data_IF_086309283214
#
_entry.id   IF_086309283214
#
_cell.length_a   1.000
_cell.length_b   1.000
_cell.length_c   1.000
_cell.angle_alpha   90.00
_cell.angle_beta   90.00
_cell.angle_gamma   90.00
#
_symmetry.space_group_name_H-M   'P 1'
#
loop_
_entity.id
_entity.type
_entity.pdbx_description
1 polymer ?
#
# COMPACT_ATOMS: atom_id res chain seq x y z
N UNK A 1 3.33 6.16 13.96
CA UNK A 1 2.90 5.31 12.83
C UNK A 1 3.70 5.15 11.97
N UNK A 2 3.85 4.21 11.59
CA UNK A 2 4.81 3.60 10.64
C UNK A 2 3.58 3.21 9.26
N UNK A 3 3.93 3.43 8.14
CA UNK A 3 3.38 3.60 6.81
C UNK A 3 3.18 2.23 5.83
N UNK A 4 2.43 1.76 5.51
CA UNK A 4 2.03 1.02 4.24
C UNK A 4 1.39 1.11 3.30
N UNK A 5 1.50 0.62 2.28
CA UNK A 5 0.59 1.49 1.06
C UNK A 5 0.11 0.27 0.38
N UNK A 6 -1.11 0.15 -0.04
CA UNK A 6 -1.57 -0.90 -0.81
C UNK A 6 -1.81 -0.09 -2.20
N UNK A 7 -1.07 -0.48 -3.15
CA UNK A 7 -0.78 0.64 -4.26
C UNK A 7 0.23 1.06 -4.95
N UNK A 8 0.19 1.81 -6.09
CA UNK A 8 1.49 2.50 -6.81
C UNK A 8 2.58 2.58 -5.28
N UNK A 9 3.45 2.10 -5.69
CA UNK A 9 5.00 2.03 -4.76
C UNK A 9 6.19 2.41 -5.82
N UNK A 10 6.82 3.67 -6.08
CA UNK A 10 7.95 3.95 -6.88
C UNK A 10 9.10 3.80 -5.90
N UNK A 11 10.37 3.45 -6.66
CA UNK A 11 11.43 3.15 -6.08
C UNK A 11 12.61 4.00 -6.78
N UNK A 12 13.30 4.79 -5.94
CA UNK A 12 14.78 5.27 -6.86
C UNK A 12 15.75 4.25 -6.82
N UNK A 13 16.31 3.47 -7.89
CA UNK A 13 17.44 3.33 -7.49
C UNK A 13 18.63 4.21 -7.52
N UNK A 14 19.56 4.06 -6.21
CA UNK A 14 20.71 5.07 -6.20
C UNK A 14 21.62 3.82 -5.45
N UNK A 15 22.73 4.03 -6.06
CA UNK A 15 24.11 3.44 -5.42
C UNK A 15 24.25 3.90 -3.71
N UNK A 16 23.40 2.86 -3.38
CA UNK A 16 23.28 3.34 -1.26
C UNK A 16 24.82 3.24 -1.16
N UNK A 17 25.93 3.43 -1.08
CA UNK A 17 26.97 3.15 0.11
C UNK A 17 26.33 3.10 1.34
N UNK A 18 26.60 1.77 2.24
CA UNK A 18 25.33 1.57 3.07
C UNK A 18 26.24 2.41 4.34
N UNK A 19 24.81 3.22 4.93
CA UNK A 19 24.85 4.29 6.22
C UNK A 19 23.83 3.19 6.78
N UNK A 20 24.26 1.84 7.38
CA UNK A 20 23.47 1.48 8.37
C UNK A 20 22.96 2.40 9.73
N UNK A 21 22.38 3.39 10.30
CA UNK A 21 22.03 3.41 11.34
C UNK A 21 21.28 2.37 12.26
N UNK A 22 21.75 2.28 13.36
CA UNK A 22 21.15 1.04 14.43
C UNK A 22 20.36 1.65 14.80
N UNK A 23 18.62 1.81 14.22
CA UNK A 23 17.50 1.51 15.24
C UNK A 23 17.23 0.48 16.14
N UNK A 24 16.72 0.66 17.22
CA UNK A 24 17.07 -1.12 18.31
C UNK A 24 15.67 -1.52 17.51
N UNK A 25 16.54 -2.99 17.74
CA UNK A 25 15.88 -4.20 17.61
C UNK A 25 15.12 -4.80 18.90
N UNK A 26 13.80 -4.45 19.23
CA UNK A 26 12.93 -4.62 19.92
C UNK A 26 11.67 -5.50 19.50
N UNK A 27 11.61 -5.89 18.56
CA UNK A 27 10.04 -6.55 18.09
C UNK A 27 9.78 -7.73 17.21
N UNK A 28 10.98 -8.95 17.78
CA UNK A 28 10.83 -10.10 17.13
C UNK A 28 9.81 -11.03 18.16
N UNK A 29 8.90 -10.56 18.40
CA UNK A 29 7.91 -11.89 19.66
C UNK A 29 6.74 -10.93 20.36
N UNK A 30 5.96 -9.87 19.56
CA UNK A 30 4.69 -9.66 20.19
C UNK A 30 3.74 -9.84 19.00
N UNK A 31 2.52 -10.47 19.87
CA UNK A 31 1.31 -11.21 18.84
C UNK A 31 0.85 -10.07 18.51
N UNK A 32 0.41 -10.34 16.75
CA UNK A 32 0.31 -9.50 15.87
C UNK A 32 -1.33 -8.78 16.53
N UNK A 33 -2.10 -9.53 17.58
CA UNK A 33 -3.09 -9.06 17.75
C UNK A 33 -3.08 -7.46 18.99
N UNK A 34 -1.79 -6.62 18.92
CA UNK A 34 -1.72 -6.36 20.70
C UNK A 34 -1.06 -4.63 19.82
N UNK A 35 -0.78 -4.71 18.53
CA UNK A 35 -0.72 -3.47 18.01
C UNK A 35 -2.20 -2.64 17.19
N UNK A 36 -2.16 -1.57 16.90
CA UNK A 36 -3.28 -0.74 16.58
C UNK A 36 -3.17 -0.54 14.99
N UNK A 37 -3.68 -1.58 14.33
CA UNK A 37 -3.81 -1.66 12.60
C UNK A 37 -5.37 -1.00 12.69
N UNK A 38 -4.73 0.05 11.11
CA UNK A 38 -5.71 1.04 10.74
C UNK A 38 -5.57 0.58 9.23
N UNK A 39 -6.88 1.02 8.34
CA UNK A 39 -7.26 0.82 6.95
C UNK A 39 -7.30 2.12 6.46
N UNK A 40 -6.89 2.86 5.92
CA UNK A 40 -7.56 4.52 5.78
C UNK A 40 -7.99 4.00 3.76
N UNK A 41 -9.37 4.53 3.97
CA UNK A 41 -10.15 3.85 2.92
C UNK A 41 -10.21 5.35 1.99
N UNK A 42 -9.30 5.77 0.43
CA UNK A 42 -9.69 6.47 -0.20
C UNK A 42 -11.06 6.21 -1.28
N UNK A 43 -12.49 6.67 -1.39
CA UNK A 43 -13.26 6.18 -1.65
C UNK A 43 -14.10 7.55 -2.58
N UNK A 44 -14.47 6.83 -3.76
CA UNK A 44 -15.68 7.86 -4.48
C UNK A 44 -16.49 7.35 -4.64
N UNK A 45 -16.73 6.16 -5.18
CA UNK A 45 -18.04 5.79 -6.41
C UNK A 45 -17.36 4.09 -6.55
N UNK A 46 -16.53 3.55 -5.96
CA UNK A 46 -16.14 2.12 -5.96
C UNK A 46 -17.56 1.16 -4.58
N UNK A 47 -17.56 -0.11 -5.23
CA UNK A 47 -18.34 -0.64 -4.27
C UNK A 47 -17.54 -1.19 -2.62
N UNK A 48 -18.22 -0.64 -1.76
CA UNK A 48 -17.25 -0.98 -0.16
C UNK A 48 -17.86 -2.96 0.41
N UNK A 49 -18.51 -3.32 -0.48
CA UNK A 49 -18.88 -4.44 -0.17
C UNK A 49 -18.22 -5.60 1.00
N UNK A 50 -16.37 -5.22 -0.18
CA UNK A 50 -15.50 -5.76 0.90
C UNK A 50 -14.86 -5.98 2.18
N UNK A 51 -15.08 -4.49 2.24
CA UNK A 51 -15.17 -3.84 3.82
C UNK A 51 -15.55 -4.61 4.66
N UNK A 52 -16.74 -5.06 3.96
CA UNK A 52 -17.81 -5.49 5.15
C UNK A 52 -17.66 -7.10 5.47
N UNK A 53 -16.76 -7.62 4.75
CA UNK A 53 -16.36 -9.33 4.97
C UNK A 53 -15.01 -9.07 5.38
N UNK A 54 -14.54 -7.79 5.05
CA UNK A 54 -12.75 -7.76 5.65
C UNK A 54 -12.98 -7.80 7.48
N UNK A 55 -14.26 -6.70 8.01
CA UNK A 55 -13.96 -6.41 9.12
C UNK A 55 -14.55 -7.21 9.75
N UNK A 56 -15.33 -8.83 9.09
CA UNK A 56 -15.58 -10.61 9.80
C UNK A 56 -14.23 -10.91 9.61
N UNK A 57 -13.65 -11.24 8.52
CA UNK A 57 -12.25 -11.90 8.95
C UNK A 57 -11.33 -11.37 10.04
N UNK A 58 -11.42 -9.94 9.71
CA UNK A 58 -9.87 -9.32 10.79
C UNK A 58 -10.98 -7.98 11.63
N UNK A 59 -11.58 -8.74 12.57
CA UNK A 59 -12.24 -7.65 13.22
C UNK A 59 -11.31 -6.53 14.43
N UNK A 60 -9.80 -6.89 14.42
CA UNK A 60 -9.01 -6.30 15.13
C UNK A 60 -8.82 -5.47 14.15
N UNK A 61 -8.77 -4.65 12.87
CA UNK A 61 -8.33 -4.21 11.89
C UNK A 61 -9.45 -2.76 12.31
N UNK A 62 -9.23 -2.09 12.07
CA UNK A 62 -10.14 -0.49 11.75
C UNK A 62 -10.37 0.01 10.81
N UNK A 63 -11.17 0.16 10.16
CA UNK A 63 -11.82 0.62 8.68
C UNK A 63 -12.06 2.00 9.01
N UNK A 64 -11.09 3.50 8.56
CA UNK A 64 -11.76 4.50 8.36
C UNK A 64 -11.76 5.01 6.54
N UNK A 65 -12.96 5.26 6.31
CA UNK A 65 -13.16 5.53 4.95
C UNK A 65 -13.25 7.14 4.70
N UNK A 66 -12.89 7.47 3.93
CA UNK A 66 -13.23 8.97 3.57
C UNK A 66 -13.87 9.36 1.96
N UNK A 67 -14.94 9.25 2.09
CA UNK A 67 -15.91 9.44 0.85
C UNK A 67 -15.82 10.82 0.62
N UNK A 68 -15.28 11.19 -1.14
CA UNK A 68 -15.39 11.72 -2.18
C UNK A 68 -16.78 12.16 -2.75
N UNK A 69 -17.71 10.85 -2.90
CA UNK A 69 -18.98 11.22 -3.53
C UNK A 69 -20.07 11.90 -3.09
N UNK A 70 -20.55 12.55 -3.97
CA UNK A 70 -21.86 13.43 -3.66
C UNK A 70 -22.88 12.71 -2.71
N UNK A 71 -22.37 10.95 -2.80
CA UNK A 71 -23.50 10.41 -1.52
C UNK A 71 -22.83 9.79 -0.84
N UNK A 72 -22.37 10.00 0.05
CA UNK A 72 -21.29 9.64 1.13
C UNK A 72 -21.97 8.76 1.68
N UNK A 73 -21.32 7.40 1.32
CA UNK A 73 -21.91 5.83 2.79
C UNK A 73 -21.91 6.59 4.09
N UNK A 74 -23.12 5.79 4.65
CA UNK A 74 -22.67 5.37 5.98
C UNK A 74 -21.48 5.19 6.82
N UNK A 75 -21.61 6.08 7.61
CA UNK A 75 -20.16 6.09 8.57
C UNK A 75 -18.81 6.29 7.84
N UNK A 76 -18.76 6.93 6.64
CA UNK A 76 -17.85 7.53 6.33
C UNK A 76 -17.93 9.02 6.37
N UNK A 77 -16.46 9.40 6.33
CA UNK A 77 -16.07 10.81 6.60
C UNK A 77 -16.27 11.67 5.27
N UNK A 78 -16.82 12.32 4.70
CA UNK A 78 -17.23 13.24 3.63
C UNK A 78 -15.68 13.88 3.75
N UNK A 79 -15.14 14.00 1.99
CA UNK A 79 -14.04 15.04 1.81
C UNK A 79 -14.59 15.86 0.27
N UNK A 80 -14.13 17.29 0.71
CA UNK A 80 -14.33 17.58 -0.96
C UNK A 80 -13.58 17.01 -1.61
N UNK A 81 -13.76 16.79 -3.18
CA UNK A 81 -13.36 15.91 -4.45
C UNK A 81 -12.76 17.35 -5.12
N UNK A 82 -11.34 16.80 -3.84
CA UNK A 82 -10.22 17.85 -4.74
C UNK A 82 -8.92 16.99 -4.84
N UNK A 83 -8.55 16.37 -5.94
CA UNK A 83 -7.68 15.28 -6.59
C UNK A 83 -8.42 14.00 -6.06
N UNK A 84 -6.87 13.14 -6.21
CA UNK A 84 -7.38 11.49 -5.73
C UNK A 84 -7.04 11.00 -4.28
N UNK A 85 -6.66 10.03 -4.16
CA UNK A 85 -6.32 9.30 -3.27
C UNK A 85 -5.26 9.88 -2.44
N UNK A 86 -4.08 10.20 -2.96
CA UNK A 86 -3.33 11.21 -2.35
C UNK A 86 -3.42 12.23 -1.18
N UNK A 87 -5.07 13.00 -1.25
CA UNK A 87 -5.92 13.91 -0.84
C UNK A 87 -6.43 13.60 0.17
N UNK A 88 -6.23 12.12 0.40
CA UNK A 88 -7.04 11.49 1.30
C UNK A 88 -6.11 11.31 2.28
N UNK A 89 -5.23 10.50 2.01
CA UNK A 89 -3.88 10.20 2.54
C UNK A 89 -3.13 11.07 3.61
N UNK A 90 -3.42 12.20 2.83
CA UNK A 90 -2.48 12.98 3.34
C UNK A 90 -3.35 14.26 4.78
N UNK A 91 -4.50 14.18 4.11
CA UNK A 91 -5.44 14.33 5.30
C UNK A 91 -5.48 13.55 6.35
N UNK A 92 -5.75 12.86 6.58
CA UNK A 92 -5.49 11.68 7.52
C UNK A 92 -4.08 11.68 8.36
N UNK A 93 -3.04 11.64 7.46
CA UNK A 93 -2.18 12.25 8.10
C UNK A 93 -2.08 13.25 8.87
N UNK A 94 -2.15 14.83 8.18
CA UNK A 94 -2.11 15.45 9.13
C UNK A 94 -2.99 16.12 10.30
N UNK A 95 -4.06 15.27 10.24
CA UNK A 95 -5.00 15.72 10.98
C UNK A 95 -4.94 14.82 12.23
N UNK A 96 -4.37 13.34 11.87
CA UNK A 96 -4.01 12.54 13.03
C UNK A 96 -2.74 11.99 13.36
N UNK A 97 -1.93 12.68 13.04
CA UNK A 97 -0.45 12.92 13.13
C UNK A 97 0.46 12.38 14.46
N UNK A 98 -0.60 12.82 15.36
CA UNK A 98 -0.25 12.57 16.82
C UNK A 98 -0.77 11.00 17.36
N UNK A 99 -2.21 10.79 16.93
CA UNK A 99 -2.83 9.37 17.24
C UNK A 99 -2.56 8.86 15.93
N UNK A 100 -2.24 8.32 14.59
CA UNK A 100 -1.72 7.25 13.74
C UNK A 100 -2.29 6.19 14.44
N UNK A 101 -2.38 5.35 13.98
CA UNK A 101 -2.36 3.98 14.23
C UNK A 101 -0.74 3.23 14.51
N UNK A 102 -0.69 2.25 15.06
CA UNK A 102 0.74 1.56 15.20
C UNK A 102 1.10 1.53 13.70
N UNK A 103 0.66 0.80 13.26
CA UNK A 103 0.21 0.40 11.60
C UNK A 103 -0.61 1.09 10.99
N UNK A 104 -0.63 1.67 9.88
CA UNK A 104 -1.43 2.37 8.71
C UNK A 104 -1.48 1.63 7.67
N UNK A 105 -2.37 1.67 6.86
CA UNK A 105 -2.32 0.85 5.49
C UNK A 105 -3.36 1.69 4.75
N UNK A 106 -2.76 2.20 3.54
CA UNK A 106 -3.53 3.73 2.65
C UNK A 106 -3.61 2.64 1.73
N UNK A 107 -5.09 2.65 1.21
CA UNK A 107 -5.66 2.05 -0.32
C UNK A 107 -7.04 3.23 -0.59
N UNK A 108 -7.05 2.39 -2.16
CA UNK A 108 -8.07 2.76 -2.90
C UNK A 108 -9.34 1.76 -2.20
N UNK A 109 -10.48 2.36 -2.63
CA UNK A 109 -11.88 1.52 -2.47
C UNK A 109 -11.92 0.40 -3.06
N UNK A 110 -11.31 -0.09 -4.17
CA UNK A 110 -11.41 -0.91 -5.05
C UNK A 110 -11.34 -2.05 -4.36
N UNK A 111 -12.16 -3.08 -4.39
CA UNK A 111 -11.73 -4.55 -3.87
C UNK A 111 -9.94 -5.12 -4.24
N UNK A 112 -8.79 -5.37 -2.95
CA UNK A 112 -7.90 -5.45 -3.09
C UNK A 112 -8.00 -7.06 -4.12
N UNK A 113 -7.55 -6.67 -5.37
CA UNK A 113 -7.14 -7.82 -6.15
C UNK A 113 -6.09 -7.72 -7.40
N UNK A 114 -5.54 -8.67 -7.78
CA UNK A 114 -4.32 -9.13 -8.75
C UNK A 114 -4.32 -8.06 -9.98
N UNK A 115 -3.68 -7.31 -10.10
CA UNK A 115 -3.35 -6.81 -11.39
C UNK A 115 -4.08 -5.06 -11.28
N UNK A 116 -3.23 -4.79 -12.42
CA UNK A 116 -3.81 -3.28 -12.63
C UNK A 116 -4.74 -3.21 -14.03
N UNK A 117 -5.37 -2.37 -14.21
CA UNK A 117 -6.46 -2.23 -15.63
C UNK A 117 -6.75 -0.70 -15.45
N UNK A 118 -5.88 0.04 -16.32
CA UNK A 118 -5.73 1.37 -16.30
C UNK A 118 -7.61 2.17 -16.97
N UNK A 119 -8.03 1.14 -17.06
CA UNK A 119 -9.54 2.11 -17.19
C UNK A 119 -10.80 1.56 -15.88
N UNK A 120 -10.82 0.61 -15.26
CA UNK A 120 -11.21 -0.14 -14.75
C UNK A 120 -11.43 0.38 -13.02
N UNK A 121 -12.22 0.65 -12.68
CA UNK A 121 -12.12 1.14 -11.17
C UNK A 121 -13.07 0.40 -10.55
N UNK A 122 -12.69 -0.97 -10.58
CA UNK A 122 -12.65 -2.19 -10.04
C UNK A 122 -11.38 -2.57 -10.15
N UNK A 123 -9.86 -2.10 -10.55
CA UNK A 123 -8.69 -2.29 -10.45
C UNK A 123 -8.51 -2.62 -9.18
N UNK A 124 -7.71 -3.78 -8.92
CA UNK A 124 -7.39 -4.75 -7.41
C UNK A 124 -5.89 -3.87 -6.99
N UNK A 125 -5.02 -3.68 -7.86
CA UNK A 125 -3.98 -2.76 -7.84
C UNK A 125 -2.95 -3.99 -6.98
N UNK A 126 -2.74 -5.25 -6.73
CA UNK A 126 -1.80 -6.08 -5.95
C UNK A 126 -1.26 -6.74 -7.21
N UNK A 127 0.30 -6.88 -7.17
CA UNK A 127 1.16 -7.72 -7.47
C UNK A 127 0.62 -9.00 -7.21
N UNK A 128 1.15 -9.79 -8.11
CA UNK A 128 0.70 -11.68 -8.35
C UNK A 128 1.41 -11.99 -6.70
N UNK A 129 1.15 -12.77 -6.47
CA UNK A 129 1.92 -13.16 -5.20
C UNK A 129 1.82 -12.91 -3.94
N UNK A 130 1.45 -11.44 -3.81
CA UNK A 130 1.09 -10.49 -2.48
C UNK A 130 -0.66 -10.58 -2.50
N UNK A 131 -0.78 -10.90 -1.12
CA UNK A 131 -1.91 -11.15 -0.57
C UNK A 131 -2.50 -9.76 0.01
N UNK A 132 -3.75 -9.33 0.39
CA UNK A 132 -4.49 -8.46 1.26
C UNK A 132 -3.79 -8.50 2.75
N UNK A 133 -3.22 -9.51 3.23
CA UNK A 133 -3.17 -10.44 4.63
C UNK A 133 -2.02 -9.78 4.94
N UNK A 134 -1.08 -9.21 3.75
CA UNK A 134 0.54 -9.27 3.94
C UNK A 134 0.42 -7.58 4.39
N UNK A 135 -0.95 -6.49 3.59
CA UNK A 135 -0.79 -5.18 4.11
C UNK A 135 -1.22 -5.16 5.42
N UNK A 136 -2.00 -5.83 6.03
CA UNK A 136 -2.47 -5.36 7.44
C UNK A 136 -1.49 -6.10 8.51
N UNK A 137 -1.04 -6.96 8.19
CA UNK A 137 0.08 -7.70 8.94
C UNK A 137 1.25 -6.55 9.29
N UNK A 138 1.48 -6.19 11.15
CA UNK A 138 2.46 -5.39 11.25
C UNK A 138 3.49 -5.20 11.51
N UNK A 139 4.76 -5.09 10.86
CA UNK A 139 5.90 -5.02 10.97
C UNK A 139 6.69 -6.52 10.53
N UNK A 140 5.88 -6.82 9.33
CA UNK A 140 6.47 -7.91 8.63
C UNK A 140 8.10 -8.27 8.77
N UNK A 141 8.85 -9.28 9.15
CA UNK A 141 10.13 -9.74 9.37
C UNK A 141 10.48 -8.56 9.94
N UNK A 142 9.98 -8.07 10.91
CA UNK A 142 10.77 -6.77 11.78
C UNK A 142 10.90 -5.48 10.92
N UNK A 143 10.07 -5.40 10.13
CA UNK A 143 10.68 -4.40 9.20
C UNK A 143 9.72 -2.90 9.22
N UNK A 144 9.95 -1.40 9.62
CA UNK A 144 8.99 -0.29 9.47
C UNK A 144 8.30 -0.06 8.42
N UNK A 145 8.38 -1.12 7.64
CA UNK A 145 7.34 -0.56 6.50
C UNK A 145 6.43 -2.21 5.76
N UNK A 146 5.53 -2.19 4.47
CA UNK A 146 5.27 -2.68 3.79
C UNK A 146 4.99 -1.97 2.48
N UNK A 147 5.71 -2.26 1.45
CA UNK A 147 5.58 -1.69 -0.05
C UNK A 147 5.58 -2.83 -0.84
N UNK A 148 5.37 -3.50 -2.07
CA UNK A 148 5.40 -3.88 -3.10
C UNK A 148 6.02 -2.46 -4.25
N UNK A 149 7.67 -2.19 -4.07
CA UNK A 149 7.74 -1.15 -5.41
C UNK A 149 7.31 -1.75 -7.13
N UNK A 150 6.59 -0.85 -7.37
CA UNK A 150 6.02 -1.23 -8.66
C UNK A 150 6.83 -0.62 -9.96
N UNK A 151 7.62 0.20 -9.56
CA UNK A 151 8.15 0.95 -10.61
C UNK A 151 9.53 1.50 -9.67
N UNK A 152 10.53 1.03 -10.95
CA UNK A 152 12.16 1.49 -10.47
C UNK A 152 12.70 2.99 -11.70
N UNK A 153 13.27 3.73 -11.00
CA UNK A 153 13.93 4.95 -11.91
C UNK A 153 15.11 5.22 -12.24
N UNK A 154 15.74 5.13 -13.18
CA UNK A 154 17.69 5.40 -13.22
C UNK A 154 17.69 6.39 -13.46
N UNK A 155 18.66 7.30 -12.73
CA UNK A 155 19.01 8.87 -12.77
C UNK A 155 20.64 8.78 -13.62
N UNK A 156 20.71 9.67 -14.34
CA UNK A 156 20.12 10.70 -14.52
C UNK A 156 19.27 10.76 -15.62
N UNK A 157 19.25 9.34 -16.90
CA UNK A 157 18.29 9.11 -17.92
C UNK A 157 17.04 9.49 -17.65
N UNK A 158 16.84 9.24 -16.68
CA UNK A 158 15.65 9.16 -15.95
C UNK A 158 14.50 7.37 -17.02
N UNK A 159 14.87 6.48 -16.91
CA UNK A 159 14.70 5.26 -17.63
C UNK A 159 13.82 4.84 -16.18
N UNK A 160 12.86 4.03 -16.72
CA UNK A 160 11.65 3.73 -15.63
C UNK A 160 11.87 2.13 -16.41
N UNK A 161 11.38 1.11 -15.21
CA UNK A 161 11.10 -0.38 -15.34
C UNK A 161 10.00 -0.46 -14.32
N UNK A 162 8.98 -1.35 -14.82
CA UNK A 162 7.45 -1.43 -14.23
C UNK A 162 7.81 -2.91 -14.00
N UNK A 163 7.52 -3.21 -12.34
CA UNK A 163 7.00 -5.05 -11.87
C UNK A 163 6.34 -5.58 -12.79
N UNK A 164 6.83 -6.65 -13.54
CA UNK A 164 5.86 -7.40 -14.55
C UNK A 164 4.59 -8.35 -13.88
N UNK A 165 4.97 -8.57 -12.18
CA UNK A 165 4.12 -9.17 -11.18
C UNK A 165 2.87 -8.04 -11.18
N UNK A 166 2.77 -7.00 -11.75
CA UNK A 166 1.28 -5.69 -11.56
C UNK A 166 0.46 -5.91 -12.97
N UNK A 167 1.27 -6.69 -13.87
CA UNK A 167 0.30 -7.00 -15.29
C UNK A 167 0.39 -8.59 -15.36
N UNK A 168 1.39 -9.34 -14.84
CA UNK A 168 1.42 -10.57 -15.45
C UNK A 168 1.04 -11.62 -13.62
N UNK A 169 0.51 -12.76 -13.75
CA UNK A 169 0.88 -13.49 -13.11
C UNK A 169 2.10 -14.21 -12.77
N UNK A 170 2.55 -13.60 -12.08
CA UNK A 170 4.17 -14.34 -11.48
C UNK A 170 4.97 -14.95 -10.22
N UNK A 171 5.25 -16.04 -10.17
CA UNK A 171 5.67 -16.39 -8.80
C UNK A 171 6.59 -15.55 -8.18
N UNK A 172 6.60 -15.62 -6.50
CA UNK A 172 7.32 -14.74 -6.03
C UNK A 172 7.78 -13.19 -6.11
N UNK A 173 6.59 -12.50 -6.12
CA UNK A 173 6.85 -10.91 -6.19
C UNK A 173 6.88 -10.16 -5.11
N UNK A 174 7.27 -10.49 -3.95
CA UNK A 174 7.03 -10.08 -2.59
C UNK A 174 8.65 -9.45 -2.51
N UNK A 175 9.38 -9.08 -3.72
CA UNK A 175 10.48 -8.69 -2.99
C UNK A 175 10.96 -6.84 -3.11
N UNK A 176 11.77 -6.44 -1.86
CA UNK A 176 11.74 -5.15 -1.85
C UNK A 176 12.58 -4.44 -2.64
N UNK A 177 13.48 -4.87 -3.47
CA UNK A 177 15.05 -4.70 -4.00
C UNK A 177 14.65 -4.86 -6.07
N UNK A 178 15.14 -3.29 -6.06
CA UNK A 178 14.93 -2.70 -7.66
C UNK A 178 16.00 -3.64 -8.16
N UNK A 179 15.50 -3.96 -9.67
CA UNK A 179 16.85 -4.77 -10.39
C UNK A 179 17.82 -4.22 -10.55
N UNK A 180 19.10 -5.32 -10.42
CA UNK A 180 20.42 -4.48 -10.97
C UNK A 180 20.48 -4.28 -12.57
N UNK A 181 19.48 -5.66 -12.97
CA UNK A 181 19.38 -5.69 -14.51
C UNK A 181 17.42 -6.29 -14.78
N UNK A 182 17.64 -6.59 -16.24
CA UNK A 182 16.31 -6.38 -16.63
C UNK A 182 15.71 -8.25 -16.49
N UNK A 183 16.24 -8.91 -15.54
CA UNK A 183 15.51 -10.84 -15.09
C UNK A 183 14.92 -11.10 -14.07
N UNK A 184 14.74 -10.53 -13.22
CA UNK A 184 13.85 -10.64 -11.86
C UNK A 184 12.45 -10.24 -11.72
N UNK A 185 11.67 -10.38 -13.03
CA UNK A 185 10.53 -10.41 -13.18
C UNK A 185 9.81 -8.61 -13.21
N UNK A 186 10.95 -7.73 -13.86
CA UNK A 186 11.00 -6.81 -14.35
C UNK A 186 10.93 -6.18 -15.35
N UNK A 187 9.88 -5.17 -16.18
CA UNK A 187 10.33 -5.18 -17.29
C UNK A 187 11.23 -4.23 -17.99
N UNK A 188 11.74 -4.28 -19.49
CA UNK A 188 12.84 -3.67 -19.60
C UNK A 188 13.13 -2.73 -19.26
N UNK A 189 13.88 -1.59 -19.19
CA UNK A 189 13.98 -0.41 -19.39
C UNK A 189 13.58 0.74 -20.14
N UNK A 190 13.02 1.60 -20.09
CA UNK A 190 12.91 2.73 -21.21
C UNK A 190 12.65 4.03 -21.17
#
# INVERSE_FOLDING_TARGET
GLLSFAGFASAVAADLSSSQSKLPVLRENKNTFEFDVEVVVAHFDEDLGWIDTAKQEEPHVRYTVYSKSDHTPERAISLPNLGRESQTFLTHIVDNYNSLADWTVFTQAAAPGFGFSAFDHSSGHMCSGVKWDNYIQPFPNGQDWFMVMTVATRYPEIWHSDRMAMMFDLPNSNGDICPADKQDGWGGWR
#
